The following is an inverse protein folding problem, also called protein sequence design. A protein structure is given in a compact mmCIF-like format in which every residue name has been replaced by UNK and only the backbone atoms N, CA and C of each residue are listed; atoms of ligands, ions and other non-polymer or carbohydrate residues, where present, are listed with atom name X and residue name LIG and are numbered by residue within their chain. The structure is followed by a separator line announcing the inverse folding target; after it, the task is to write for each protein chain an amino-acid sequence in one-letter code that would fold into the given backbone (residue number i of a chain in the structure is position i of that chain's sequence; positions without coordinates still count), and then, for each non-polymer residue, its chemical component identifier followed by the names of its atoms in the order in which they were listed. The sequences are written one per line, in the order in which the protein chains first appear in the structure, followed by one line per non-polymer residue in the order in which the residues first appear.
data_IF_051949096327
#
_entry.id   IF_051949096327
#
_cell.length_a   1.000
_cell.length_b   1.000
_cell.length_c   1.000
_cell.angle_alpha   90.00
_cell.angle_beta   90.00
_cell.angle_gamma   90.00
#
_symmetry.space_group_name_H-M   'P 1'
#
loop_
_entity.id
_entity.type
_entity.pdbx_description
1 polymer ?
#
# COMPACT_ATOMS: atom_id res chain seq x y z
N UNK A 1 -15.06 -61.55 5.78
CA UNK A 1 -13.82 -60.35 6.36
C UNK A 1 -13.25 -60.06 4.89
N UNK A 2 -13.68 -58.78 4.29
CA UNK A 2 -13.02 -58.38 3.15
C UNK A 2 -13.19 -56.85 3.19
N UNK A 3 -11.20 -56.73 3.24
CA UNK A 3 -10.76 -55.09 3.43
C UNK A 3 -11.28 -55.09 1.93
N UNK A 4 -12.26 -53.29 2.08
CA UNK A 4 -12.42 -53.01 1.41
C UNK A 4 -11.03 -51.61 1.10
N UNK A 5 -10.60 -51.86 -0.02
CA UNK A 5 -9.09 -51.14 -0.69
C UNK A 5 -10.06 -49.93 -1.20
N UNK A 6 -10.29 -48.97 -0.43
CA UNK A 6 -10.63 -47.71 -1.40
C UNK A 6 -9.30 -46.87 -1.40
N UNK A 7 -9.51 -47.47 -2.96
CA UNK A 7 -8.79 -46.18 -4.22
C UNK A 7 -8.52 -45.32 -3.83
N UNK A 8 -7.83 -44.34 -2.86
CA UNK A 8 -7.37 -42.70 -2.46
C UNK A 8 -7.14 -42.66 -3.83
N UNK A 9 -7.91 -41.95 -5.25
CA UNK A 9 -7.60 -40.87 -5.92
C UNK A 9 -6.79 -39.80 -5.35
N UNK A 10 -5.66 -39.94 -5.88
CA UNK A 10 -4.72 -38.52 -5.35
C UNK A 10 -5.27 -36.96 -6.00
N UNK A 11 -6.43 -36.97 -4.81
CA UNK A 11 -6.80 -35.76 -5.18
C UNK A 11 -5.48 -34.70 -5.09
N UNK A 12 -5.45 -34.46 -6.62
CA UNK A 12 -4.12 -33.46 -7.33
C UNK A 12 -4.60 -32.32 -6.48
N UNK A 13 -4.38 -31.57 -5.71
CA UNK A 13 -4.24 -30.61 -5.01
C UNK A 13 -3.87 -29.11 -6.56
N UNK A 14 -5.01 -28.52 -6.23
CA UNK A 14 -4.79 -27.53 -7.51
C UNK A 14 -3.55 -26.39 -6.60
N UNK A 15 -2.37 -26.97 -6.99
CA UNK A 15 -1.68 -25.91 -6.45
C UNK A 15 -1.74 -24.34 -6.57
N UNK A 16 -2.58 -23.38 -5.78
CA UNK A 16 -2.52 -22.27 -6.60
C UNK A 16 -1.08 -21.40 -7.40
N UNK A 17 -1.58 -21.50 -8.53
CA UNK A 17 -0.36 -21.20 -9.22
C UNK A 17 0.39 -20.06 -8.81
N UNK A 18 2.06 -19.73 -9.07
CA UNK A 18 2.62 -19.02 -8.85
C UNK A 18 2.19 -17.75 -9.99
N UNK A 19 1.46 -17.70 -10.95
CA UNK A 19 0.76 -16.51 -11.70
C UNK A 19 0.05 -15.51 -11.01
N UNK A 20 -0.69 -16.51 -9.65
CA UNK A 20 -1.24 -15.44 -9.00
C UNK A 20 -1.16 -14.83 -8.20
N UNK A 21 0.36 -15.05 -7.51
CA UNK A 21 1.33 -14.09 -6.73
C UNK A 21 1.97 -12.91 -7.28
N UNK A 22 2.27 -13.06 -8.74
CA UNK A 22 2.94 -12.03 -9.35
C UNK A 22 2.22 -11.36 -9.76
N UNK A 23 0.62 -11.76 -10.23
CA UNK A 23 -0.15 -10.90 -10.59
C UNK A 23 -0.54 -9.46 -9.38
N UNK A 24 -0.58 -10.53 -8.33
CA UNK A 24 -0.67 -9.34 -7.07
C UNK A 24 0.19 -8.58 -6.72
N UNK A 25 1.46 -8.96 -7.10
CA UNK A 25 2.28 -7.96 -6.97
C UNK A 25 2.69 -6.74 -7.79
N UNK A 26 1.98 -7.17 -9.23
CA UNK A 26 1.91 -6.22 -10.28
C UNK A 26 1.11 -5.46 -9.67
N UNK A 27 -0.24 -5.60 -9.46
CA UNK A 27 -1.14 -4.99 -9.45
C UNK A 27 -0.75 -4.13 -8.21
N UNK A 28 -0.59 -4.01 -6.76
CA UNK A 28 0.44 -3.09 -5.78
C UNK A 28 0.83 -2.10 -6.23
N UNK A 29 1.60 -2.44 -7.26
CA UNK A 29 2.69 -2.22 -7.58
C UNK A 29 2.34 -0.85 -8.88
N UNK A 30 1.35 -1.51 -9.71
CA UNK A 30 0.73 -0.33 -10.68
C UNK A 30 0.06 1.04 -9.92
N UNK A 31 -0.43 0.26 -8.62
CA UNK A 31 -1.70 1.60 -8.30
C UNK A 31 -0.68 2.29 -7.05
N UNK A 32 0.62 1.93 -6.53
CA UNK A 32 1.18 2.67 -6.38
C UNK A 32 1.99 3.89 -7.25
N UNK A 33 2.45 3.42 -8.24
CA UNK A 33 3.07 4.31 -9.30
C UNK A 33 1.99 5.22 -10.25
N UNK A 34 0.83 4.53 -10.36
CA UNK A 34 -0.77 5.23 -10.83
C UNK A 34 -0.80 6.48 -9.52
N UNK A 35 -1.14 6.16 -8.17
CA UNK A 35 -0.95 6.95 -7.28
C UNK A 35 -0.35 7.81 -7.10
N UNK A 36 1.26 7.90 -7.02
CA UNK A 36 2.24 8.83 -7.35
C UNK A 36 2.53 9.48 -8.49
N UNK A 37 2.24 9.24 -9.36
CA UNK A 37 1.84 10.08 -11.02
C UNK A 37 0.94 10.61 -11.23
N UNK A 38 -0.40 10.91 -10.10
CA UNK A 38 -1.31 11.36 -9.74
C UNK A 38 -1.75 12.26 -8.94
N UNK A 39 -0.69 12.04 -7.89
CA UNK A 39 -0.57 12.54 -6.73
C UNK A 39 0.35 14.15 -6.89
N UNK A 40 0.05 15.49 -6.69
CA UNK A 40 0.85 16.79 -7.07
C UNK A 40 0.29 17.22 -6.05
N UNK A 41 1.73 17.85 -5.23
CA UNK A 41 2.21 18.74 -3.81
C UNK A 41 2.09 20.08 -4.31
N UNK A 42 1.40 21.08 -4.56
CA UNK A 42 1.96 22.84 -5.21
C UNK A 42 2.28 22.97 -3.45
N UNK A 43 3.96 23.37 -3.93
CA UNK A 43 4.34 24.61 -3.20
C UNK A 43 4.02 26.10 -3.10
N UNK A 44 2.58 26.47 -3.38
CA UNK A 44 2.48 28.15 -2.45
C UNK A 44 2.72 28.39 -1.72
N UNK A 45 2.92 30.04 -1.05
CA UNK A 45 3.13 30.11 -0.07
C UNK A 45 2.39 29.69 1.20
N UNK A 46 1.27 29.02 0.88
CA UNK A 46 1.04 27.80 1.71
C UNK A 46 1.14 26.25 0.80
N UNK A 47 1.36 25.58 1.61
CA UNK A 47 1.65 24.06 0.83
C UNK A 47 0.53 23.66 0.37
N UNK A 48 -0.22 24.02 -0.71
CA UNK A 48 -1.55 22.95 -1.16
C UNK A 48 -1.51 21.56 -1.94
N UNK A 49 -2.34 20.76 -1.93
CA UNK A 49 -2.36 19.73 -2.77
C UNK A 49 -3.35 20.24 -3.85
N UNK A 50 -2.62 20.19 -4.85
CA UNK A 50 -3.29 20.36 -6.43
C UNK A 50 -3.80 18.54 -6.31
N UNK A 51 -4.62 18.19 -6.00
CA UNK A 51 -5.09 16.50 -6.32
C UNK A 51 -5.66 17.53 -8.31
N UNK A 52 -5.29 16.51 -9.02
CA UNK A 52 -5.53 16.64 -10.26
C UNK A 52 -4.66 17.76 -11.65
N UNK A 53 -3.55 17.65 -12.24
CA UNK A 53 -3.40 17.78 -13.42
C UNK A 53 -4.25 17.35 -14.63
N UNK A 54 -4.89 15.99 -14.51
CA UNK A 54 -5.55 15.73 -15.56
C UNK A 54 -7.01 15.70 -15.73
N UNK A 55 -8.18 16.33 -15.04
CA UNK A 55 -9.44 16.26 -14.97
C UNK A 55 -10.05 15.38 -14.81
N UNK A 56 -9.71 14.15 -13.67
CA UNK A 56 -10.15 12.67 -13.39
C UNK A 56 -10.51 13.20 -12.23
N UNK A 57 -12.12 12.67 -12.55
CA UNK A 57 -12.99 12.90 -11.09
C UNK A 57 -12.87 12.49 -9.98
N UNK A 58 -12.68 12.26 -8.73
CA UNK A 58 -11.79 11.39 -7.68
C UNK A 58 -12.81 10.11 -7.12
N UNK A 59 -13.62 9.94 -8.09
CA UNK A 59 -14.14 8.46 -8.23
C UNK A 59 -13.44 7.84 -8.72
N UNK A 60 -12.65 8.34 -9.67
CA UNK A 60 -11.92 7.24 -10.82
C UNK A 60 -10.56 6.05 -10.30
N UNK A 61 -10.28 6.68 -9.20
CA UNK A 61 -9.13 6.35 -8.31
C UNK A 61 -10.05 4.87 -7.68
N UNK A 62 -11.38 4.52 -7.38
CA UNK A 62 -11.57 3.79 -6.70
C UNK A 62 -12.45 2.67 -7.22
N UNK A 63 -12.01 2.49 -8.30
CA UNK A 63 -12.25 1.13 -8.99
C UNK A 63 -11.00 -0.06 -8.89
N UNK A 64 -10.17 1.54 -8.82
CA UNK A 64 -8.54 0.42 -9.17
C UNK A 64 -8.33 -0.07 -7.67
N UNK A 65 -8.55 1.13 -6.24
CA UNK A 65 -8.18 0.32 -5.29
C UNK A 65 -8.99 -0.55 -4.76
N UNK A 66 -10.12 -0.76 -5.00
CA UNK A 66 -10.90 -2.05 -5.02
C UNK A 66 -10.65 -3.34 -5.42
N UNK A 67 -9.79 -3.27 -6.86
CA UNK A 67 -9.64 -4.44 -7.67
C UNK A 67 -8.01 -4.89 -7.11
N UNK A 68 -7.55 -3.65 -6.12
CA UNK A 68 -6.32 -4.22 -5.80
C UNK A 68 -6.59 -4.92 -4.61
N UNK A 69 -7.91 -4.72 -3.66
CA UNK A 69 -8.07 -5.06 -2.54
C UNK A 69 -8.64 -6.37 -2.85
N UNK A 70 -9.13 -6.43 -3.81
CA UNK A 70 -9.58 -8.18 -4.37
C UNK A 70 -8.44 -9.34 -4.64
N UNK A 71 -7.61 -8.41 -5.06
CA UNK A 71 -6.25 -9.31 -6.31
C UNK A 71 -5.99 -9.89 -4.83
N UNK A 72 -5.15 -8.81 -3.42
CA UNK A 72 -4.54 -9.17 -2.76
C UNK A 72 -5.70 -9.95 -1.78
N UNK A 73 -6.86 -9.82 -1.64
CA UNK A 73 -7.96 -10.51 -0.86
C UNK A 73 -7.81 -12.74 -1.71
N UNK A 74 -7.28 -12.45 -2.98
CA UNK A 74 -7.62 -13.59 -4.08
C UNK A 74 -5.95 -14.74 -3.62
N UNK A 75 -5.05 -13.86 -3.69
CA UNK A 75 -3.88 -14.05 -3.78
C UNK A 75 -3.12 -15.13 -2.30
N UNK A 76 -4.06 -15.48 -1.99
CA UNK A 76 -3.69 -16.10 -0.78
C UNK A 76 -2.87 -15.50 0.74
N UNK A 77 -3.11 -14.41 0.30
CA UNK A 77 -2.60 -13.37 0.93
C UNK A 77 -3.42 -13.17 2.35
N UNK A 78 -3.56 -14.60 3.12
CA UNK A 78 -4.36 -14.28 4.34
C UNK A 78 -3.41 -13.13 5.24
N UNK A 79 -4.14 -12.15 5.14
CA UNK A 79 -3.71 -11.41 6.65
C UNK A 79 -4.19 -12.09 7.36
N UNK A 80 -3.68 -13.10 8.76
CA UNK A 80 -3.59 -13.62 9.56
C UNK A 80 -4.58 -12.64 10.04
N UNK A 81 -5.85 -13.07 10.51
CA UNK A 81 -6.87 -11.56 10.72
C UNK A 81 -7.01 -10.99 12.17
N UNK A 82 -5.86 -11.49 12.94
CA UNK A 82 -4.96 -11.62 13.88
C UNK A 82 -3.85 -10.24 14.18
N UNK A 83 -3.15 -9.80 12.95
CA UNK A 83 -2.51 -9.13 12.85
C UNK A 83 -2.65 -7.92 11.96
N UNK A 84 -4.18 -7.79 11.55
CA UNK A 84 -4.36 -6.64 10.44
C UNK A 84 -4.06 -5.33 11.77
N UNK A 85 -4.57 -5.16 12.81
CA UNK A 85 -4.69 -4.16 13.91
C UNK A 85 -3.56 -3.47 14.17
N UNK A 86 -2.01 -3.94 13.73
CA UNK A 86 -0.85 -3.66 14.11
C UNK A 86 -0.31 -2.48 13.10
N UNK A 87 -0.60 -3.00 11.75
CA UNK A 87 -0.06 -1.66 10.74
C UNK A 87 -1.56 -0.87 11.14
N UNK A 88 -2.41 -0.75 10.94
CA UNK A 88 -3.31 0.40 11.04
C UNK A 88 -2.95 1.09 12.56
N UNK A 89 -2.58 0.39 13.59
CA UNK A 89 -2.38 1.72 14.78
C UNK A 89 -1.14 2.34 14.34
N UNK A 90 -0.22 1.15 13.75
CA UNK A 90 1.20 2.39 13.45
C UNK A 90 0.97 3.13 12.39
N UNK A 91 0.36 2.97 11.69
CA UNK A 91 0.00 3.94 10.59
C UNK A 91 -0.20 5.23 11.03
N UNK A 92 -1.77 5.21 12.00
CA UNK A 92 -2.25 5.86 12.64
C UNK A 92 -1.58 6.98 13.61
N UNK A 93 -1.03 6.20 14.75
CA UNK A 93 0.25 6.68 15.84
C UNK A 93 0.84 7.55 14.65
N UNK A 94 1.98 7.12 14.00
CA UNK A 94 3.00 7.62 13.24
C UNK A 94 2.53 9.08 12.51
N UNK A 95 1.43 8.97 11.93
CA UNK A 95 0.99 10.04 11.38
C UNK A 95 0.03 11.16 12.46
N UNK A 96 0.11 10.71 13.46
CA UNK A 96 -0.98 11.47 14.70
C UNK A 96 0.14 12.42 15.35
N UNK A 97 1.69 11.89 15.71
CA UNK A 97 3.07 11.97 15.50
C UNK A 97 3.54 13.20 14.15
N UNK A 98 3.47 12.79 12.90
CA UNK A 98 3.56 13.91 12.15
C UNK A 98 2.69 14.77 12.20
N UNK A 99 1.43 14.65 12.29
CA UNK A 99 0.83 16.04 12.63
C UNK A 99 1.15 17.29 13.50
N UNK A 100 1.83 16.57 14.08
CA UNK A 100 1.75 17.46 15.51
C UNK A 100 3.36 17.71 15.41
N UNK A 101 4.13 17.11 14.45
CA UNK A 101 5.50 18.17 13.95
C UNK A 101 5.21 18.80 13.30
N UNK A 102 4.05 19.01 12.05
CA UNK A 102 3.62 19.73 11.56
C UNK A 102 3.22 21.03 11.97
N UNK A 103 2.12 21.07 13.05
CA UNK A 103 1.75 22.03 13.41
C UNK A 103 3.18 23.25 14.39
N UNK A 104 3.54 22.06 14.54
CA UNK A 104 4.51 22.90 15.57
C UNK A 104 5.87 23.30 14.65
N UNK A 105 5.87 23.34 13.63
CA UNK A 105 6.60 23.70 12.58
C UNK A 105 6.03 24.89 11.89
N UNK A 106 4.51 25.13 12.38
CA UNK A 106 4.04 26.39 12.02
C UNK A 106 3.17 26.48 10.43
N UNK A 107 3.10 25.22 10.53
CA UNK A 107 2.22 24.57 9.36
C UNK A 107 0.91 25.02 9.18
N UNK A 108 -0.01 25.67 8.36
CA UNK A 108 -1.54 26.23 8.77
C UNK A 108 -2.07 25.41 8.89
N UNK A 109 -3.42 25.46 9.44
CA UNK A 109 -4.66 24.46 9.90
C UNK A 109 -4.96 23.85 8.58
N UNK A 110 -4.93 24.59 7.40
CA UNK A 110 -5.53 24.25 5.92
C UNK A 110 -4.17 23.32 5.73
N UNK A 111 -2.96 23.43 5.52
CA UNK A 111 -2.75 22.10 5.20
C UNK A 111 -2.39 20.69 5.99
N UNK A 112 -2.64 21.45 7.02
CA UNK A 112 -2.57 19.42 8.21
C UNK A 112 -3.80 19.32 7.80
N UNK A 113 -4.92 19.87 7.55
CA UNK A 113 -6.42 19.19 7.21
C UNK A 113 -6.10 18.54 5.57
N UNK A 114 -5.61 19.32 4.88
CA UNK A 114 -5.30 18.54 3.51
C UNK A 114 -4.29 16.88 3.20
N UNK A 115 -3.09 17.78 3.94
CA UNK A 115 -2.05 16.39 4.42
C UNK A 115 -3.23 15.12 5.19
N UNK A 116 -3.74 15.42 6.14
CA UNK A 116 -4.72 14.80 6.82
C UNK A 116 -5.84 13.62 5.89
N UNK A 117 -6.61 14.59 4.96
CA UNK A 117 -7.48 14.59 4.09
C UNK A 117 -6.50 13.13 2.88
N UNK A 118 -5.80 13.70 2.49
CA UNK A 118 -5.00 12.57 1.76
C UNK A 118 -4.00 10.99 2.40
N UNK A 119 -4.03 11.33 3.58
CA UNK A 119 -3.69 10.00 4.86
C UNK A 119 -4.57 9.31 5.06
N UNK A 120 -5.98 9.93 5.13
CA UNK A 120 -7.37 8.93 5.27
C UNK A 120 -7.68 8.56 4.55
N UNK A 121 -7.25 8.69 3.37
CA UNK A 121 -7.75 8.35 2.02
C UNK A 121 -8.09 6.91 2.00
N UNK A 122 -6.80 6.22 2.89
CA UNK A 122 -6.95 4.47 2.61
C UNK A 122 -7.69 4.01 3.48
N UNK A 123 -8.40 4.97 4.59
CA UNK A 123 -9.10 3.93 5.45
C UNK A 123 -10.43 3.47 5.12
N UNK A 124 -11.53 4.31 4.56
CA UNK A 124 -12.40 3.68 3.94
C UNK A 124 -12.24 2.44 3.25
N UNK A 125 -11.47 2.50 2.55
CA UNK A 125 -10.83 1.02 1.55
C UNK A 125 -10.18 0.00 2.64
N UNK A 126 -9.70 0.02 3.22
CA UNK A 126 -9.04 -0.36 4.21
C UNK A 126 -10.63 -1.56 5.44
N UNK A 127 -11.09 -0.25 5.58
CA UNK A 127 -12.60 -0.98 6.34
C UNK A 127 -13.43 -1.73 5.51
N UNK A 128 -13.70 -1.29 4.14
CA UNK A 128 -14.34 -2.56 3.27
C UNK A 128 -13.58 -3.64 3.18
N UNK A 129 -12.43 -3.70 3.22
CA UNK A 129 -11.55 -4.94 3.08
C UNK A 129 -11.86 -5.73 4.34
N UNK A 130 -12.21 -4.70 5.44
CA UNK A 130 -12.37 -5.86 6.61
C UNK A 130 -13.68 -6.07 6.70
N UNK A 131 -15.04 -5.69 6.13
CA UNK A 131 -16.01 -6.17 5.99
C UNK A 131 -16.23 -7.20 5.41
N UNK A 132 -15.37 -7.29 4.30
CA UNK A 132 -15.57 -8.74 3.12
C UNK A 132 -14.73 -9.85 3.74
N UNK A 133 -13.50 -9.43 4.20
CA UNK A 133 -12.73 -10.06 5.17
C UNK A 133 -13.70 -11.16 6.24
N UNK A 134 -14.26 -10.40 7.05
CA UNK A 134 -15.00 -11.06 8.50
C UNK A 134 -16.19 -11.81 7.86
N UNK A 135 -16.61 -11.78 6.73
CA UNK A 135 -17.63 -12.04 5.98
C UNK A 135 -16.90 -13.35 4.99
N UNK A 136 -15.56 -13.48 5.16
CA UNK A 136 -15.18 -14.60 4.52
C UNK A 136 -15.29 -16.40 5.86
N UNK A 137 -15.81 -17.59 5.00
CA UNK A 137 -15.46 -18.72 6.23
C UNK A 137 -13.66 -18.98 6.21
N UNK A 138 -13.59 -19.37 7.69
CA UNK A 138 -12.49 -18.96 8.01
C UNK A 138 -11.48 -20.51 6.60
N UNK A 139 -10.30 -20.27 6.19
CA UNK A 139 -9.26 -21.13 5.43
C UNK A 139 -8.95 -22.33 6.46
N UNK A 140 -9.02 -23.35 5.11
CA UNK A 140 -8.88 -24.61 5.84
C UNK A 140 -7.09 -24.38 6.19
N UNK A 141 -7.01 -25.45 6.77
CA UNK A 141 -5.46 -25.64 7.60
C UNK A 141 -4.39 -25.79 6.34
N UNK A 142 -3.59 -24.61 6.26
CA UNK A 142 -2.62 -25.12 4.81
C UNK A 142 -1.75 -26.18 5.51
N UNK A 143 -1.19 -27.19 5.00
CA UNK A 143 -0.51 -28.12 5.74
C UNK A 143 1.00 -27.54 5.05
N UNK A 144 2.37 -27.96 6.38
CA UNK A 144 3.07 -27.71 6.13
C UNK A 144 4.26 -27.43 4.97
N UNK A 145 4.31 -28.65 4.07
CA UNK A 145 4.56 -29.35 3.03
C UNK A 145 4.91 -27.98 1.64
N UNK A 146 3.43 -27.40 1.74
CA UNK A 146 3.62 -26.47 0.55
C UNK A 146 4.29 -24.94 0.95
N UNK A 147 4.61 -24.63 2.35
CA UNK A 147 5.11 -23.64 2.92
C UNK A 147 6.43 -23.16 2.76
N UNK A 148 7.37 -24.51 2.71
CA UNK A 148 8.52 -24.53 2.23
C UNK A 148 9.22 -24.09 0.55
N UNK A 149 8.34 -24.01 -0.28
CA UNK A 149 8.48 -23.68 -1.58
C UNK A 149 9.21 -22.28 -1.70
N UNK A 150 9.59 -21.67 -2.68
CA UNK A 150 9.44 -20.41 -3.00
C UNK A 150 8.69 -19.15 -3.54
N UNK A 151 7.80 -20.28 -4.03
CA UNK A 151 6.62 -19.59 -4.01
C UNK A 151 5.71 -18.97 -3.40
N UNK A 152 5.72 -20.22 -2.29
CA UNK A 152 5.45 -20.06 -1.16
C UNK A 152 5.45 -19.19 -0.10
N UNK A 153 6.90 -18.88 0.25
CA UNK A 153 7.68 -17.77 0.79
C UNK A 153 7.29 -16.71 -0.14
N UNK A 154 7.09 -16.41 -1.49
CA UNK A 154 6.80 -15.09 -1.92
C UNK A 154 5.44 -14.84 -1.25
N UNK A 155 4.35 -15.60 -1.74
CA UNK A 155 3.17 -15.77 -1.47
C UNK A 155 2.91 -14.70 0.49
N UNK A 156 3.74 -15.63 0.90
CA UNK A 156 3.63 -15.30 2.74
C UNK A 156 4.30 -13.80 2.50
N UNK A 157 5.12 -13.32 1.96
CA UNK A 157 6.05 -12.22 1.78
C UNK A 157 4.90 -11.01 1.42
N UNK A 158 3.92 -11.39 0.56
CA UNK A 158 3.51 -10.67 -0.69
C UNK A 158 2.08 -9.87 0.59
N UNK A 159 1.55 -11.15 1.09
CA UNK A 159 0.52 -11.20 2.21
C UNK A 159 0.71 -10.21 3.49
N UNK A 160 2.17 -10.22 3.85
CA UNK A 160 2.64 -9.55 5.13
C UNK A 160 2.98 -8.05 4.86
N UNK A 161 3.10 -7.77 3.04
CA UNK A 161 3.61 -6.22 3.04
C UNK A 161 2.65 -5.64 2.38
N UNK A 162 1.35 -6.36 1.84
CA UNK A 162 0.51 -5.84 0.86
C UNK A 162 -0.63 -5.09 1.69
N UNK A 163 -0.90 -5.12 3.15
CA UNK A 163 -1.57 -3.90 4.09
C UNK A 163 -0.22 -2.73 4.20
N UNK A 164 0.94 -3.20 4.58
CA UNK A 164 1.44 -2.14 5.41
C UNK A 164 1.98 -1.29 3.53
N UNK A 165 2.43 -1.83 2.45
CA UNK A 165 2.61 -0.73 1.24
C UNK A 165 0.99 -0.21 0.80
N UNK A 166 -0.27 -0.56 0.93
CA UNK A 166 -1.60 0.12 0.71
C UNK A 166 -1.43 1.09 1.96
N UNK A 167 -1.20 1.24 3.01
CA UNK A 167 -0.69 2.03 4.03
C UNK A 167 -0.17 3.20 3.71
N UNK A 168 0.96 2.70 3.30
CA UNK A 168 2.30 4.04 3.36
C UNK A 168 2.41 4.46 2.07
N UNK A 169 2.15 4.00 0.72
CA UNK A 169 2.61 4.27 -0.35
C UNK A 169 2.09 5.60 -1.00
N UNK A 170 0.53 6.02 -0.29
CA UNK A 170 0.33 8.02 0.25
C UNK A 170 1.09 8.36 0.88
N UNK A 171 1.75 7.96 1.75
CA UNK A 171 2.82 8.99 3.07
C UNK A 171 4.02 9.17 2.32
N UNK A 172 4.82 8.11 1.34
CA UNK A 172 5.79 8.77 0.78
C UNK A 172 6.10 9.96 0.03
N UNK A 173 4.82 10.46 -1.02
CA UNK A 173 4.70 11.26 -1.88
C UNK A 173 4.80 12.65 -0.96
N UNK A 174 4.29 12.34 -0.07
CA UNK A 174 4.08 13.56 1.28
C UNK A 174 4.75 13.93 2.12
N UNK A 175 5.78 13.06 2.41
CA UNK A 175 6.90 13.23 2.81
C UNK A 175 7.79 13.17 2.12
N UNK A 176 8.19 13.08 1.13
CA UNK A 176 9.66 13.64 0.00
C UNK A 176 8.75 14.86 -0.54
N UNK A 177 7.62 15.46 -0.40
CA UNK A 177 7.00 16.97 -1.04
C UNK A 177 7.64 17.65 0.23
N UNK A 178 6.89 17.46 1.65
CA UNK A 178 7.35 18.15 2.35
C UNK A 178 9.26 18.38 3.18
N UNK A 179 9.92 17.61 3.04
CA UNK A 179 10.98 17.48 3.20
C UNK A 179 11.73 18.42 1.93
N UNK A 180 11.33 18.57 0.93
CA UNK A 180 11.30 19.45 -0.36
C UNK A 180 10.65 21.09 -0.38
N UNK A 181 9.71 20.94 0.42
CA UNK A 181 9.51 22.23 0.27
C UNK A 181 10.59 23.66 0.55
N UNK A 182 11.29 23.23 1.30
CA UNK A 182 12.76 24.37 1.93
C UNK A 182 13.63 24.25 0.57
N UNK A 183 13.64 23.69 -0.67
CA UNK A 183 14.23 23.67 -1.55
C UNK A 183 13.28 24.63 -2.25
N UNK A 184 12.39 25.22 -2.53
CA UNK A 184 11.79 26.06 -3.17
C UNK A 184 10.80 24.88 -4.42
N UNK A 185 10.40 25.15 -5.35
CA UNK A 185 9.48 24.33 -6.33
C UNK A 185 10.30 23.64 -6.83
N UNK A 186 10.14 22.26 -6.70
CA UNK A 186 10.65 21.18 -7.60
C UNK A 186 10.37 20.51 -9.07
N UNK A 187 10.42 20.58 -10.21
CA UNK A 187 9.57 20.05 -10.99
C UNK A 187 9.31 18.70 -10.87
N UNK A 188 7.83 18.12 -11.37
CA UNK A 188 7.56 16.41 -10.85
C UNK A 188 7.38 16.27 -9.16
N UNK A 189 7.54 17.03 -8.17
CA UNK A 189 7.12 17.09 -7.16
C UNK A 189 6.44 17.76 -6.22
N UNK A 190 6.87 19.45 -6.55
CA UNK A 190 5.76 20.26 -5.98
C UNK A 190 5.82 21.58 -6.79
N UNK A 191 6.35 21.69 -7.92
CA UNK A 191 6.13 22.98 -8.89
C UNK A 191 5.05 22.29 -9.71
N UNK A 192 4.08 22.93 -9.90
CA UNK A 192 3.62 22.90 -11.53
C UNK A 192 4.78 22.94 -12.93
N UNK A 193 4.60 21.77 -13.64
CA UNK A 193 5.11 21.38 -14.68
C UNK A 193 4.32 21.80 -15.92
N UNK A 194 5.08 22.14 -16.91
CA UNK A 194 4.24 21.91 -18.24
C UNK A 194 3.46 20.97 -18.68
N UNK A 195 2.28 20.67 -19.65
CA UNK A 195 1.92 19.34 -19.40
C UNK A 195 3.05 18.34 -20.33
N UNK A 196 4.11 18.70 -21.09
CA UNK A 196 4.70 17.90 -22.04
C UNK A 196 6.25 17.60 -21.08
N UNK A 197 6.60 18.57 -20.24
CA UNK A 197 7.90 18.39 -19.10
C UNK A 197 7.04 17.42 -17.75
N UNK A 198 6.20 17.10 -17.54
CA UNK A 198 4.99 16.80 -16.69
C UNK A 198 5.19 15.19 -15.80
N UNK A 199 4.92 14.39 -17.07
CA UNK A 199 5.40 12.72 -17.04
C UNK A 199 7.16 12.39 -16.65
N UNK A 200 8.28 12.94 -17.28
CA UNK A 200 9.33 12.64 -17.27
C UNK A 200 9.90 13.26 -15.90
N UNK A 201 9.87 14.34 -15.03
CA UNK A 201 9.98 15.01 -14.20
C UNK A 201 8.83 13.78 -12.90
N UNK A 202 8.22 13.94 -13.17
CA UNK A 202 7.69 12.43 -12.17
C UNK A 202 8.40 11.71 -12.42
N UNK A 203 8.52 10.92 -13.19
CA UNK A 203 9.70 9.29 -13.96
C UNK A 203 10.28 9.44 -12.83
N UNK A 204 11.50 10.19 -12.70
CA UNK A 204 12.47 10.62 -12.36
C UNK A 204 12.33 10.64 -10.71
N UNK A 205 11.40 10.63 -10.33
CA UNK A 205 10.90 10.83 -8.27
C UNK A 205 10.72 9.34 -7.98
N UNK A 206 10.08 8.23 -9.03
CA UNK A 206 10.00 7.08 -8.89
C UNK A 206 10.81 6.19 -7.63
N UNK A 207 12.26 6.66 -7.69
CA UNK A 207 13.17 5.60 -7.45
C UNK A 207 13.36 6.05 -5.72
N UNK A 208 13.09 7.29 -6.06
CA UNK A 208 13.21 7.75 -4.06
C UNK A 208 11.70 7.62 -3.50
N UNK A 209 11.35 7.64 -4.35
CA UNK A 209 9.42 7.55 -3.52
C UNK A 209 9.40 6.12 -3.10
N UNK A 210 9.90 5.23 -3.83
CA UNK A 210 10.06 3.61 -3.63
C UNK A 210 10.65 3.15 -2.31
N UNK A 211 12.10 4.05 -2.64
CA UNK A 211 13.12 4.12 -1.64
C UNK A 211 12.54 4.18 0.37
N UNK A 212 11.47 5.56 0.07
CA UNK A 212 10.78 6.21 1.23
C UNK A 212 9.97 5.68 1.64
N UNK A 213 9.32 4.58 0.66
CA UNK A 213 8.29 3.49 0.96
C UNK A 213 8.36 2.57 1.52
N UNK A 214 9.98 1.63 0.96
CA UNK A 214 10.50 0.76 1.84
C UNK A 214 10.78 0.61 3.10
N UNK A 215 11.48 2.16 3.35
CA UNK A 215 11.63 2.40 4.87
C UNK A 215 10.69 2.41 5.43
N UNK A 216 9.36 3.15 5.31
CA UNK A 216 7.98 3.02 5.75
C UNK A 216 7.71 1.64 6.24
N UNK A 217 7.50 0.53 5.15
CA UNK A 217 7.18 -0.43 5.46
C UNK A 217 8.10 -1.24 6.13
N UNK A 218 9.04 -1.29 6.05
CA UNK A 218 9.99 -1.65 7.07
C UNK A 218 10.40 -1.19 8.70
N UNK A 219 10.18 0.10 8.85
CA UNK A 219 9.83 0.35 10.32
C UNK A 219 8.52 -0.37 10.60
N UNK A 220 7.14 -0.13 9.77
CA UNK A 220 5.97 -0.46 10.61
C UNK A 220 5.95 -2.02 10.78
N UNK A 221 6.28 -2.94 9.80
CA UNK A 221 7.00 -4.55 9.61
C UNK A 221 7.71 -4.49 10.93
N UNK A 222 8.10 -3.53 12.21
CA UNK A 222 8.53 -3.71 13.37
C UNK A 222 9.97 -4.97 12.69
N UNK A 223 10.87 -4.58 12.23
CA UNK A 223 12.06 -6.04 11.59
C UNK A 223 12.61 -5.95 13.68
N UNK A 224 12.10 -6.76 14.03
CA UNK A 224 12.70 -7.18 15.09
C UNK A 224 14.26 -7.92 14.24
N UNK A 225 15.40 -7.64 14.90
CA UNK A 225 16.68 -7.88 13.91
C UNK A 225 16.74 -9.80 14.67
N UNK A 226 16.97 -10.43 14.25
CA UNK A 226 17.11 -11.51 13.94
C UNK A 226 17.65 -11.83 15.60
N UNK A 227 17.15 -12.51 16.08
CA UNK A 227 17.86 -12.76 17.47
C UNK A 227 18.72 -14.51 17.45
N UNK A 228 19.89 -14.10 16.67
CA UNK A 228 21.07 -14.85 16.43
C UNK A 228 21.06 -15.86 18.12
#
# INVERSE_FOLDING_TARGET
MTRSTQHRLPHRMSGRSAPSVAVAAIVLVGIAVVHWLATVFVSTPRVGVASDPAGLPSWATWPIQLAALTVLSSAGAGVEGRRVPRPVVTFLVAWAVGLLVLLANGYSRDVILQVLGVVLEPVPYVTAYLLILAGRPAPAPVTDGAAGSAPGRLARLMGRLALPVFLWHQTAPVIVALATTRLGPIPGLNALSTPSAWLPARLAWLPLLAAMLAVQVALSAGLRPARD
#
